data_IF_156970349230
#
_entry.id   IF_156970349230
#
_cell.length_a   1.000
_cell.length_b   1.000
_cell.length_c   1.000
_cell.angle_alpha   90.00
_cell.angle_beta   90.00
_cell.angle_gamma   90.00
#
_symmetry.space_group_name_H-M   'P 1'
#
loop_
_entity.id
_entity.type
_entity.pdbx_description
1 polymer ?
#
# COMPACT_ATOMS: atom_id res chain seq x y z
N UNK A 1 4.14 -15.09 27.78
CA UNK A 1 4.53 -13.92 27.36
C UNK A 1 5.69 -13.83 26.27
N UNK A 2 5.54 -13.62 25.16
CA UNK A 2 6.02 -13.85 23.85
C UNK A 2 7.28 -12.80 24.06
N UNK A 3 8.61 -13.01 24.40
CA UNK A 3 9.86 -12.09 23.98
C UNK A 3 9.73 -11.19 22.26
N UNK A 4 9.23 -10.45 21.92
CA UNK A 4 9.11 -10.00 20.81
C UNK A 4 11.16 -9.29 20.71
N UNK A 5 11.58 -10.31 19.52
CA UNK A 5 13.17 -9.81 19.38
C UNK A 5 13.36 -7.87 18.87
N UNK A 6 13.89 -7.38 19.14
CA UNK A 6 14.65 -6.39 18.87
C UNK A 6 14.53 -5.80 17.53
N UNK A 7 14.64 -6.37 16.47
CA UNK A 7 14.62 -6.23 15.15
C UNK A 7 13.44 -6.16 14.88
N UNK A 8 12.15 -7.08 15.28
CA UNK A 8 11.38 -7.11 15.17
C UNK A 8 10.66 -5.62 14.97
N UNK A 9 10.65 -5.59 16.23
CA UNK A 9 10.11 -3.97 17.03
C UNK A 9 10.67 -2.53 15.95
N UNK A 10 11.92 -2.48 15.66
CA UNK A 10 12.41 -1.64 14.90
C UNK A 10 11.42 -1.42 13.52
N UNK A 11 11.59 -3.32 12.77
CA UNK A 11 10.59 -2.91 11.81
C UNK A 11 9.20 -3.04 11.81
N UNK A 12 8.31 -2.91 13.08
CA UNK A 12 7.47 -2.63 13.28
C UNK A 12 6.85 -0.70 13.52
N UNK A 13 7.80 -0.01 13.80
CA UNK A 13 8.43 0.96 13.96
C UNK A 13 8.19 1.89 12.92
N UNK A 14 9.18 1.27 11.39
CA UNK A 14 9.24 1.46 10.37
C UNK A 14 7.87 1.51 9.65
N UNK A 15 7.39 0.42 9.74
CA UNK A 15 5.79 0.04 9.10
C UNK A 15 4.89 1.24 9.44
N UNK A 16 4.91 1.74 10.74
CA UNK A 16 4.33 2.61 11.35
C UNK A 16 4.26 3.97 10.53
N UNK A 17 5.58 4.41 10.80
CA UNK A 17 6.10 5.59 9.54
C UNK A 17 5.65 5.83 8.27
N UNK A 18 6.15 4.35 7.18
CA UNK A 18 5.25 4.13 6.32
C UNK A 18 4.17 4.64 5.90
N UNK A 19 3.22 3.64 7.08
CA UNK A 19 1.72 3.85 6.81
C UNK A 19 0.94 5.49 7.28
N UNK A 20 1.58 6.49 8.28
CA UNK A 20 1.37 7.77 8.18
C UNK A 20 1.58 8.58 7.15
N UNK A 21 2.81 8.57 6.61
CA UNK A 21 3.48 9.25 5.65
C UNK A 21 2.89 9.19 4.29
N UNK A 22 2.19 7.68 3.95
CA UNK A 22 1.45 7.14 2.96
C UNK A 22 -0.02 8.07 3.28
N UNK A 23 -0.22 7.96 4.16
CA UNK A 23 -1.99 8.83 4.81
C UNK A 23 -1.92 10.60 4.58
N UNK A 24 -0.47 10.51 4.89
CA UNK A 24 -0.35 12.05 4.61
C UNK A 24 -0.66 12.80 3.66
N UNK A 25 0.15 12.08 2.34
CA UNK A 25 0.05 11.96 1.34
C UNK A 25 -1.51 11.89 0.56
N UNK A 26 -2.11 10.81 0.73
CA UNK A 26 -3.26 10.54 0.04
C UNK A 26 -4.67 11.59 0.53
N UNK A 27 -4.15 11.99 2.31
CA UNK A 27 -4.94 13.01 2.83
C UNK A 27 -5.08 14.24 1.66
N UNK A 28 -4.18 14.89 0.87
CA UNK A 28 -3.68 16.00 -0.17
C UNK A 28 -4.19 15.64 -1.58
N UNK A 29 -3.71 14.28 -1.75
CA UNK A 29 -3.85 14.07 -3.07
C UNK A 29 -5.91 13.23 -3.56
N UNK A 30 -5.75 12.48 -2.66
CA UNK A 30 -7.04 11.96 -2.82
C UNK A 30 -8.70 12.85 -2.63
N UNK A 31 -10.07 12.61 -2.53
CA UNK A 31 -10.90 13.22 -2.50
C UNK A 31 -11.40 12.64 -1.01
N UNK A 32 -10.80 11.27 -0.56
CA UNK A 32 -11.61 10.83 0.49
C UNK A 32 -10.72 9.43 0.54
N UNK A 33 -11.02 8.67 1.55
CA UNK A 33 -10.16 7.21 2.67
C UNK A 33 -11.03 6.88 3.29
N UNK A 34 -10.80 5.46 2.69
CA UNK A 34 -11.29 4.29 3.43
C UNK A 34 -10.51 3.51 4.09
N UNK A 35 -10.50 2.79 5.51
CA UNK A 35 -10.41 1.84 5.93
C UNK A 35 -11.22 1.17 6.47
N UNK A 36 -11.47 -0.04 5.64
CA UNK A 36 -12.44 -1.29 5.82
C UNK A 36 -11.94 -2.64 6.58
N UNK A 37 -10.52 -2.64 6.96
CA UNK A 37 -10.14 -3.79 8.23
C UNK A 37 -10.09 -5.01 7.73
N UNK A 38 -10.27 -4.76 6.44
CA UNK A 38 -9.98 -5.88 5.74
C UNK A 38 -9.39 -6.11 4.05
N UNK A 39 -8.29 -6.63 3.99
CA UNK A 39 -7.63 -5.85 2.70
C UNK A 39 -8.65 -6.99 1.19
N UNK A 40 -9.02 -8.02 1.65
CA UNK A 40 -9.54 -8.46 0.53
C UNK A 40 -11.02 -8.03 0.05
N UNK A 41 -11.52 -7.41 1.15
CA UNK A 41 -12.73 -6.58 0.37
C UNK A 41 -12.52 -5.33 -0.07
N UNK A 42 -11.32 -4.70 0.62
CA UNK A 42 -11.09 -3.51 0.41
C UNK A 42 -10.64 -3.79 -1.56
N UNK A 43 -9.69 -4.79 -2.06
CA UNK A 43 -9.45 -4.90 -3.19
C UNK A 43 -10.10 -5.34 -3.82
N UNK A 44 -11.27 -5.92 -3.50
CA UNK A 44 -12.83 -6.64 -4.46
C UNK A 44 -13.10 -5.35 -4.58
N UNK A 45 -13.45 -4.08 -3.44
CA UNK A 45 -13.90 -2.85 -3.86
C UNK A 45 -13.01 -2.12 -5.08
N UNK A 46 -11.97 -2.33 -5.12
CA UNK A 46 -11.60 -2.13 -6.42
C UNK A 46 -11.72 -2.58 -7.62
N UNK A 47 -11.69 -4.14 -7.82
CA UNK A 47 -11.96 -4.83 -8.61
C UNK A 47 -13.42 -4.50 -9.22
N UNK A 48 -14.28 -3.93 -8.20
CA UNK A 48 -15.95 -3.39 -8.17
C UNK A 48 -16.06 -2.06 -8.93
N UNK A 49 -14.60 -1.66 -9.06
CA UNK A 49 -14.81 -0.27 -9.10
C UNK A 49 -15.59 1.02 -8.20
N UNK A 50 -15.76 0.67 -6.53
CA UNK A 50 -16.50 1.26 -5.60
C UNK A 50 -15.25 2.16 -5.08
N UNK A 51 -14.02 1.31 -5.34
CA UNK A 51 -12.47 2.30 -4.78
C UNK A 51 -11.70 2.33 -5.87
N UNK A 52 -11.15 3.34 -6.15
CA UNK A 52 -10.19 4.08 -7.25
C UNK A 52 -8.72 3.52 -6.99
N UNK A 53 -8.43 3.27 -5.74
CA UNK A 53 -6.76 2.67 -5.39
C UNK A 53 -7.13 1.97 -3.88
N UNK A 54 -5.79 1.24 -3.76
CA UNK A 54 -5.40 0.70 -2.65
C UNK A 54 -3.82 0.83 -2.27
N UNK A 55 -3.59 0.92 -1.05
CA UNK A 55 -2.27 0.78 -0.68
C UNK A 55 -2.48 -0.08 0.93
N UNK A 56 -1.78 -1.43 0.72
CA UNK A 56 -1.01 -1.86 1.78
C UNK A 56 0.22 -2.59 2.32
N UNK A 57 0.85 -2.14 3.48
CA UNK A 57 2.11 -2.80 4.27
C UNK A 57 1.97 -4.02 5.69
N UNK A 58 2.39 -4.67 4.60
CA UNK A 58 2.12 -6.35 5.86
C UNK A 58 0.89 -6.89 5.90
N UNK A 59 -0.30 -7.22 4.99
CA UNK A 59 -1.09 -8.17 4.75
C UNK A 59 -0.25 -9.76 4.69
N UNK A 60 -1.05 -10.52 5.07
CA UNK A 60 -0.56 -12.00 4.99
C UNK A 60 -0.85 -12.52 3.07
N UNK A 61 0.20 -13.30 2.88
CA UNK A 61 0.18 -13.31 0.94
C UNK A 61 -1.44 -13.70 0.96
N UNK A 62 -2.07 -14.47 2.15
CA UNK A 62 -3.54 -15.17 1.86
C UNK A 62 -4.24 -14.58 1.99
N UNK A 63 -4.55 -12.96 2.35
CA UNK A 63 -5.08 -12.20 2.88
C UNK A 63 -5.94 -11.29 1.57
N UNK A 64 -4.58 -11.86 0.49
CA UNK A 64 -4.61 -10.77 -0.68
C UNK A 64 -4.76 -11.22 -2.08
N UNK A 65 -4.05 -12.31 -1.76
CA UNK A 65 -3.67 -13.05 -3.39
C UNK A 65 -5.17 -13.45 -4.02
N UNK A 66 -6.00 -13.83 -3.49
CA UNK A 66 -7.15 -14.17 -4.15
C UNK A 66 -7.85 -12.64 -5.16
N UNK A 67 -8.10 -11.69 -4.30
CA UNK A 67 -8.41 -10.13 -4.45
C UNK A 67 -7.71 -9.56 -5.25
N UNK A 68 -6.24 -10.08 -5.53
CA UNK A 68 -5.15 -9.50 -6.77
C UNK A 68 -5.82 -9.93 -7.58
N UNK A 69 -6.11 -11.58 -8.10
CA UNK A 69 -6.45 -12.08 -9.56
C UNK A 69 -7.95 -11.15 -9.80
N UNK A 70 -9.09 -10.94 -8.81
CA UNK A 70 -10.06 -10.24 -8.99
C UNK A 70 -10.01 -8.93 -9.88
N UNK A 71 -8.53 -8.25 -8.94
CA UNK A 71 -8.57 -7.02 -9.53
C UNK A 71 -8.07 -6.81 -10.63
N UNK A 72 -7.31 -7.60 -11.40
CA UNK A 72 -6.74 -7.42 -12.70
C UNK A 72 -7.85 -8.52 -13.74
N UNK A 73 -8.32 -9.03 -13.33
CA UNK A 73 -9.61 -9.36 -14.30
C UNK A 73 -10.84 -8.33 -14.37
N UNK A 74 -10.66 -7.75 -13.29
CA UNK A 74 -11.75 -6.38 -13.45
C UNK A 74 -10.86 -5.59 -14.72
N UNK A 75 -9.65 -5.69 -14.94
CA UNK A 75 -8.94 -4.46 -15.77
C UNK A 75 -8.13 -3.43 -15.24
N UNK A 76 -8.40 -3.86 -13.75
CA UNK A 76 -7.52 -3.10 -12.85
C UNK A 76 -5.86 -3.45 -12.84
N UNK A 77 -5.34 -2.46 -12.04
CA UNK A 77 -3.53 -2.74 -12.14
C UNK A 77 -3.12 -3.48 -10.40
N UNK A 78 -2.64 -4.47 -10.21
CA UNK A 78 -1.85 -4.51 -9.09
C UNK A 78 -0.36 -4.63 -9.15
N UNK A 79 0.22 -3.86 -8.06
CA UNK A 79 1.92 -3.98 -8.34
C UNK A 79 2.35 -3.22 -6.95
N UNK A 80 4.04 -3.83 -6.86
CA UNK A 80 4.38 -2.85 -5.52
C UNK A 80 4.75 -1.53 -5.51
N UNK A 81 4.77 -0.74 -4.39
CA UNK A 81 5.25 0.15 -4.54
C UNK A 81 6.69 1.09 -5.66
N UNK A 82 7.31 0.17 -5.63
CA UNK A 82 8.27 0.71 -6.28
C UNK A 82 7.92 0.44 -7.77
N UNK A 83 6.98 0.61 -8.12
CA UNK A 83 6.41 0.06 -9.70
C UNK A 83 6.13 -1.50 -10.20
N UNK A 84 7.25 -2.06 -9.55
CA UNK A 84 7.20 -3.81 -10.41
C UNK A 84 6.53 -4.35 -10.05
N UNK A 85 6.64 -5.36 -10.55
CA UNK A 85 5.41 -6.82 -10.59
C UNK A 85 4.88 -7.15 -9.41
N UNK A 86 3.76 -6.66 -8.48
CA UNK A 86 3.44 -7.61 -7.65
C UNK A 86 3.66 -8.79 -6.77
N UNK A 87 5.14 -9.37 -6.06
CA UNK A 87 5.43 -10.34 -5.29
C UNK A 87 4.60 -10.67 -4.01
N UNK A 88 4.08 -11.40 -3.68
CA UNK A 88 3.18 -11.82 -2.66
C UNK A 88 4.01 -11.56 -1.67
N UNK A 89 5.19 -12.55 -1.41
CA UNK A 89 6.13 -12.73 -0.41
C UNK A 89 6.22 -11.15 -0.23
N UNK A 90 6.14 -10.30 -0.59
CA UNK A 90 7.33 -9.25 0.18
C UNK A 90 5.81 -8.20 0.99
N UNK A 91 4.68 -8.75 0.49
CA UNK A 91 3.58 -8.27 1.57
C UNK A 91 3.44 -6.85 1.46
N UNK A 92 3.51 -6.18 0.19
CA UNK A 92 3.17 -4.75 -0.13
C UNK A 92 2.60 -4.41 -1.41
N UNK A 93 1.24 -4.16 -1.39
CA UNK A 93 0.61 -4.19 -2.40
C UNK A 93 -0.12 -2.77 -2.71
N UNK A 94 0.07 -2.12 -3.84
CA UNK A 94 -0.48 -1.22 -4.78
C UNK A 94 -1.11 -1.54 -5.75
N UNK A 95 -2.84 -1.07 -5.74
CA UNK A 95 -3.77 -1.55 -6.88
C UNK A 95 -4.64 -0.16 -7.33
N UNK A 96 -4.68 0.35 -8.33
CA UNK A 96 -5.44 1.21 -8.76
C UNK A 96 -6.70 0.74 -9.62
N UNK A 97 -8.25 0.83 -9.88
CA UNK A 97 -8.70 0.91 -10.97
C UNK A 97 -8.18 0.88 -12.46
N UNK A 98 -7.26 1.59 -12.52
CA UNK A 98 -6.63 1.92 -14.01
C UNK A 98 -5.12 1.59 -13.58
N UNK A 99 -4.42 1.15 -14.49
CA UNK A 99 -2.92 1.02 -14.78
C UNK A 99 -1.91 2.74 -14.60
N UNK A 100 -3.19 3.57 -14.86
CA UNK A 100 -2.62 5.14 -15.23
C UNK A 100 -2.32 5.06 -13.27
N UNK A 101 -3.69 5.25 -12.98
CA UNK A 101 -3.73 4.78 -11.26
C UNK A 101 -3.06 4.90 -10.45
N UNK A 102 -2.72 3.41 -10.52
CA UNK A 102 -2.01 2.35 -9.65
C UNK A 102 -0.33 3.36 -9.61
N UNK A 103 0.13 3.63 -10.72
CA UNK A 103 1.39 4.08 -11.60
C UNK A 103 1.31 5.51 -10.80
N UNK A 104 0.29 6.18 -10.55
CA UNK A 104 0.40 7.76 -9.99
C UNK A 104 1.19 8.02 -9.00
N UNK A 105 0.49 6.61 -8.08
CA UNK A 105 1.28 6.54 -6.61
C UNK A 105 2.93 6.49 -6.44
N UNK A 106 3.03 5.53 -7.68
CA UNK A 106 4.59 5.27 -7.42
C UNK A 106 5.58 6.24 -7.38
N UNK A 107 6.18 6.13 -6.38
CA UNK A 107 7.73 7.10 -5.72
C UNK A 107 6.43 8.21 -5.08
N UNK A 108 5.56 7.83 -4.60
CA UNK A 108 5.22 9.03 -3.67
C UNK A 108 4.90 8.03 -2.32
N UNK A 109 4.54 7.05 -1.83
CA UNK A 109 4.12 6.18 -1.16
C UNK A 109 5.29 5.81 -0.87
N UNK A 110 5.88 5.58 0.32
CA UNK A 110 7.03 4.92 1.15
C UNK A 110 6.11 3.40 1.94
N UNK A 111 7.38 2.65 1.48
CA UNK A 111 7.20 1.42 1.77
C UNK A 111 8.53 0.99 2.91
N UNK A 112 8.87 -0.35 3.63
CA UNK A 112 9.33 -0.39 4.05
C UNK A 112 10.93 -1.00 3.31
N UNK A 113 12.21 -0.73 3.64
CA UNK A 113 13.25 -1.21 2.43
C UNK A 113 12.80 -0.40 1.10
N UNK A 114 12.08 0.53 0.83
CA UNK A 114 12.16 1.55 -0.18
C UNK A 114 12.42 3.12 0.22
N UNK A 115 13.86 3.84 -0.55
CA UNK A 115 14.22 4.82 -0.37
C UNK A 115 12.99 5.82 -0.05
N UNK A 116 13.38 6.70 0.42
CA UNK A 116 11.94 7.86 0.97
C UNK A 116 12.25 8.17 -0.78
N UNK A 117 10.99 8.48 -1.56
CA UNK A 117 10.56 9.49 -2.46
C UNK A 117 11.56 10.61 -2.40
N UNK A 118 12.11 11.22 -2.74
CA UNK A 118 12.35 12.64 -2.92
C UNK A 118 13.19 12.96 -1.10
N UNK A 119 14.47 13.27 -1.20
CA UNK A 119 15.18 12.99 0.07
C UNK A 119 14.54 14.22 1.29
N UNK A 120 14.56 13.54 2.09
CA UNK A 120 14.23 15.01 3.35
C UNK A 120 13.03 16.03 3.89
N UNK A 121 12.49 16.05 2.23
CA UNK A 121 11.35 17.86 2.33
C UNK A 121 10.43 17.43 3.04
N UNK A 122 9.74 16.72 3.04
CA UNK A 122 8.33 16.11 3.73
C UNK A 122 8.18 16.35 5.62
N UNK A 123 9.33 16.47 5.97
CA UNK A 123 9.68 16.40 7.33
C UNK A 123 9.93 17.59 7.86
N UNK A 124 10.25 18.39 6.96
CA UNK A 124 10.20 19.87 7.46
C UNK A 124 9.26 21.17 7.63
N UNK A 125 8.33 20.21 6.98
CA UNK A 125 6.89 21.02 6.81
C UNK A 125 5.68 21.22 7.81
N UNK A 126 6.09 20.71 9.09
CA UNK A 126 5.29 19.83 10.18
C UNK A 126 6.25 20.75 11.25
#
# INVERSE_FOLDING_TARGET
MRDCDPVARTMASDVKRCVLNNLVYCMHHCRDIRHLGSTALELCYVAAGRLDAYQSLGPKEWDFAAAVLMVKEAGGCVIDFDGQPLELHKRRALAGSTDALARSFVGHLMAPGLAPPGGEELLQAL
#
